data_IF_084339257226
#
_entry.id   IF_084339257226
#
_cell.length_a   1.000
_cell.length_b   1.000
_cell.length_c   1.000
_cell.angle_alpha   90.00
_cell.angle_beta   90.00
_cell.angle_gamma   90.00
#
_symmetry.space_group_name_H-M   'P 1'
#
loop_
_entity.id
_entity.type
_entity.pdbx_description
1 polymer ?
#
# COMPACT_ATOMS: atom_id res chain seq x y z
N UNK A 1 40.81 -56.34 25.61
CA UNK A 1 41.54 -55.31 24.46
C UNK A 1 40.25 -54.90 24.03
N UNK A 2 39.96 -53.25 24.94
CA UNK A 2 38.20 -52.61 24.54
C UNK A 2 38.71 -51.71 23.59
N UNK A 3 37.42 -52.33 22.58
CA UNK A 3 37.71 -51.38 20.98
C UNK A 3 37.25 -50.16 21.10
N UNK A 4 38.32 -49.19 21.42
CA UNK A 4 38.21 -47.49 21.66
C UNK A 4 37.77 -46.71 20.50
N UNK A 5 37.91 -47.31 19.33
CA UNK A 5 37.55 -47.30 17.67
C UNK A 5 36.20 -46.69 17.47
N UNK A 6 35.37 -47.55 18.39
CA UNK A 6 33.57 -47.56 18.27
C UNK A 6 33.45 -46.22 18.54
N UNK A 7 34.02 -45.82 20.17
CA UNK A 7 33.24 -44.68 20.92
C UNK A 7 33.76 -43.62 20.37
N UNK A 8 34.74 -43.46 19.31
CA UNK A 8 35.39 -41.99 18.63
C UNK A 8 34.28 -42.09 17.78
N UNK A 9 33.72 -42.33 16.91
CA UNK A 9 32.58 -42.12 15.98
C UNK A 9 31.31 -41.78 15.84
N UNK A 10 31.05 -42.04 17.03
CA UNK A 10 29.74 -41.92 17.21
C UNK A 10 29.52 -40.80 17.92
N UNK A 11 30.45 -40.44 18.52
CA UNK A 11 30.59 -38.60 18.88
C UNK A 11 31.58 -37.54 17.96
N UNK A 12 31.46 -37.90 17.14
CA UNK A 12 31.71 -37.34 15.88
C UNK A 12 31.03 -36.52 15.56
N UNK A 13 29.73 -38.07 15.24
CA UNK A 13 28.33 -37.72 14.30
C UNK A 13 27.24 -36.94 15.07
N UNK A 14 27.37 -36.75 16.54
CA UNK A 14 26.56 -36.33 17.52
C UNK A 14 27.13 -34.99 17.07
N UNK A 15 28.21 -34.32 17.44
CA UNK A 15 28.62 -33.26 17.49
C UNK A 15 28.11 -32.28 16.18
N UNK A 16 28.19 -32.97 14.63
CA UNK A 16 28.33 -32.47 13.11
C UNK A 16 26.46 -32.58 13.39
N UNK A 17 25.92 -33.42 13.68
CA UNK A 17 24.43 -32.92 13.54
C UNK A 17 23.76 -31.95 14.43
N UNK A 18 24.48 -32.20 15.42
CA UNK A 18 23.94 -31.07 16.65
C UNK A 18 24.29 -29.46 15.77
N UNK A 19 25.67 -29.23 15.20
CA UNK A 19 26.02 -28.35 15.22
C UNK A 19 25.06 -27.50 13.48
N UNK A 20 24.65 -28.72 12.93
CA UNK A 20 24.01 -28.96 11.88
C UNK A 20 22.36 -28.34 11.88
N UNK A 21 21.81 -29.06 12.80
CA UNK A 21 20.98 -28.14 13.46
C UNK A 21 20.94 -27.31 14.33
N UNK A 22 21.64 -26.25 14.29
CA UNK A 22 22.18 -25.59 15.63
C UNK A 22 21.95 -24.45 14.44
N UNK A 23 22.70 -24.43 12.98
CA UNK A 23 23.34 -23.87 11.60
C UNK A 23 21.39 -23.84 11.03
N UNK A 24 20.63 -24.61 11.06
CA UNK A 24 19.52 -24.36 10.74
C UNK A 24 18.36 -24.29 11.50
N UNK A 25 18.79 -23.47 12.60
CA UNK A 25 17.53 -22.99 13.29
C UNK A 25 18.33 -21.28 13.79
N UNK A 26 18.92 -20.79 12.98
CA UNK A 26 19.21 -19.36 12.97
C UNK A 26 18.22 -18.98 12.19
N UNK A 27 17.19 -18.55 12.61
CA UNK A 27 15.97 -17.74 11.96
C UNK A 27 16.78 -16.47 11.93
N UNK A 28 16.89 -16.50 10.12
CA UNK A 28 16.99 -15.11 9.91
C UNK A 28 15.77 -14.23 9.92
N UNK A 29 16.10 -13.61 10.70
CA UNK A 29 15.11 -12.40 11.17
C UNK A 29 15.58 -10.93 9.79
N UNK A 30 14.88 -11.43 8.48
CA UNK A 30 15.09 -10.54 7.06
C UNK A 30 14.89 -9.00 7.02
N UNK A 31 14.25 -8.83 8.52
CA UNK A 31 14.17 -7.43 8.95
C UNK A 31 14.52 -6.71 9.83
N UNK A 32 15.83 -5.56 9.62
CA UNK A 32 16.19 -4.79 10.52
C UNK A 32 15.05 -3.56 10.62
N UNK A 33 14.68 -3.48 11.90
CA UNK A 33 13.62 -3.19 12.52
C UNK A 33 13.08 -1.46 11.99
N UNK A 34 14.35 -0.92 11.29
CA UNK A 34 13.97 0.47 10.93
C UNK A 34 12.90 0.28 9.28
N UNK A 35 13.30 -0.36 9.25
CA UNK A 35 12.42 -0.80 7.36
C UNK A 35 10.99 -1.27 7.66
N UNK A 36 10.80 -1.61 8.53
CA UNK A 36 9.28 -2.51 8.34
C UNK A 36 8.17 -1.90 8.33
N UNK A 37 7.19 -1.63 7.85
CA UNK A 37 5.82 -0.71 8.15
C UNK A 37 5.49 -1.15 9.30
N UNK A 38 4.64 -0.07 9.74
CA UNK A 38 3.76 -0.87 11.68
C UNK A 38 2.72 -1.44 10.56
N UNK A 39 2.73 -2.62 10.75
CA UNK A 39 1.32 -3.40 10.43
C UNK A 39 0.40 -4.00 11.14
N UNK A 40 -0.75 -3.43 10.85
CA UNK A 40 -1.94 -3.44 12.36
C UNK A 40 -2.93 -4.52 11.10
N UNK A 41 -3.41 -4.72 12.16
CA UNK A 41 -4.93 -6.30 11.61
C UNK A 41 -5.75 -4.61 11.25
N UNK A 42 -6.10 -5.20 9.79
CA UNK A 42 -7.67 -4.28 9.43
C UNK A 42 -6.83 -3.41 7.94
N UNK A 43 -5.41 -3.33 7.87
CA UNK A 43 -5.30 -2.84 6.89
C UNK A 43 -5.34 -3.40 5.63
N UNK A 44 -5.50 -2.95 4.68
CA UNK A 44 -5.76 -2.91 3.31
C UNK A 44 -4.34 -3.43 2.56
N UNK A 45 -3.99 -4.51 2.27
CA UNK A 45 -3.01 -4.80 1.52
C UNK A 45 -2.87 -5.60 0.01
N UNK A 46 -2.64 -5.46 -0.83
CA UNK A 46 -2.67 -6.46 -2.15
C UNK A 46 -1.54 -7.28 -2.38
N UNK A 47 -1.57 -8.04 -3.53
CA UNK A 47 -0.27 -8.86 -3.61
C UNK A 47 -0.90 -9.60 -4.78
N UNK A 48 0.49 -9.87 -5.57
CA UNK A 48 0.21 -10.16 -7.13
C UNK A 48 1.33 -11.42 -7.27
N UNK A 49 0.36 -12.31 -7.79
CA UNK A 49 0.66 -14.16 -8.10
C UNK A 49 1.07 -13.66 -9.59
N UNK A 50 1.78 -14.53 -10.07
CA UNK A 50 1.88 -14.15 -11.80
C UNK A 50 0.99 -13.45 -12.54
N UNK A 51 1.65 -12.04 -12.05
CA UNK A 51 0.79 -11.20 -12.88
C UNK A 51 -0.81 -10.62 -12.79
N UNK A 52 -1.26 -11.42 -11.55
CA UNK A 52 -2.77 -11.45 -11.33
C UNK A 52 -2.82 -10.68 -10.19
N UNK A 53 -3.50 -9.14 -10.10
CA UNK A 53 -3.61 -9.00 -8.35
C UNK A 53 -5.13 -9.02 -7.53
N UNK A 54 -4.47 -9.08 -6.58
CA UNK A 54 -5.32 -9.51 -5.57
C UNK A 54 -5.42 -8.41 -4.35
N UNK A 55 -6.58 -7.89 -4.09
CA UNK A 55 -6.67 -6.82 -2.57
C UNK A 55 -7.27 -7.52 -1.50
N UNK A 56 -7.01 -7.57 -0.41
CA UNK A 56 -7.14 -8.37 0.91
C UNK A 56 -6.48 -7.99 1.83
N UNK A 57 -6.95 -7.96 3.31
CA UNK A 57 -6.92 -7.13 4.17
C UNK A 57 -5.81 -8.43 5.15
N UNK A 58 -5.44 -7.41 5.63
CA UNK A 58 -4.21 -7.87 6.83
C UNK A 58 -5.17 -8.38 8.15
N UNK A 59 -4.84 -9.72 8.33
CA UNK A 59 -5.85 -10.04 9.50
C UNK A 59 -5.13 -10.56 10.79
N UNK A 60 -3.53 -10.38 11.11
CA UNK A 60 -2.54 -10.41 11.42
C UNK A 60 -1.35 -10.41 11.34
N UNK A 61 -0.19 -10.65 12.39
CA UNK A 61 0.89 -10.52 12.11
C UNK A 61 1.38 -11.54 13.32
N UNK A 62 2.32 -12.76 13.05
CA UNK A 62 3.05 -13.64 13.93
C UNK A 62 4.45 -14.04 13.70
N UNK A 63 5.36 -12.54 14.62
CA UNK A 63 6.78 -13.07 13.88
C UNK A 63 6.95 -12.23 12.07
N UNK A 64 7.07 -13.12 11.53
CA UNK A 64 7.78 -13.13 10.63
C UNK A 64 6.59 -13.50 9.68
N UNK A 65 5.31 -14.19 9.86
CA UNK A 65 4.53 -14.64 9.30
C UNK A 65 3.30 -13.85 9.05
N UNK A 66 2.35 -13.63 7.80
CA UNK A 66 1.19 -12.59 8.03
C UNK A 66 0.56 -13.73 7.71
N UNK A 67 -0.74 -12.61 8.53
CA UNK A 67 -2.41 -13.51 8.18
C UNK A 67 -2.88 -13.01 7.28
N UNK A 68 -3.53 -12.82 6.33
CA UNK A 68 -4.69 -12.49 4.57
C UNK A 68 -5.35 -13.17 4.86
N UNK A 69 -6.48 -12.22 4.69
CA UNK A 69 -7.83 -12.43 4.35
C UNK A 69 -8.06 -13.71 3.46
N UNK A 70 -8.27 -14.20 2.67
CA UNK A 70 -8.54 -14.88 1.37
C UNK A 70 -9.25 -14.26 0.72
N UNK A 71 -8.68 -13.88 -0.41
CA UNK A 71 -9.13 -12.38 -1.58
C UNK A 71 -10.13 -13.59 -1.98
N UNK A 72 -11.05 -12.83 -2.47
CA UNK A 72 -12.50 -13.39 -3.25
C UNK A 72 -12.34 -13.07 -4.89
N UNK A 73 -12.58 -13.82 -5.75
CA UNK A 73 -12.77 -13.63 -7.35
C UNK A 73 -13.75 -14.53 -7.38
N UNK A 74 -15.21 -13.97 -7.75
CA UNK A 74 -15.82 -13.93 -8.29
C UNK A 74 -17.46 -14.79 -6.92
N UNK A 75 -16.21 -13.57 -5.98
CA UNK A 75 -17.45 -14.50 -4.87
C UNK A 75 -16.91 -15.69 -4.00
N UNK A 76 -15.94 -16.71 -4.74
CA UNK A 76 -15.39 -17.45 -4.18
C UNK A 76 -13.52 -17.05 -3.38
N UNK A 77 -13.53 -17.71 -2.53
CA UNK A 77 -11.95 -17.71 -1.94
C UNK A 77 -10.94 -18.30 -2.84
N UNK A 78 -9.74 -17.40 -3.23
CA UNK A 78 -8.84 -17.48 -4.21
C UNK A 78 -8.17 -18.99 -3.28
N UNK A 79 -7.60 -19.76 -3.74
CA UNK A 79 -6.52 -20.79 -3.09
C UNK A 79 -5.75 -20.78 -3.64
N UNK A 80 -4.33 -20.58 -3.06
CA UNK A 80 -2.60 -20.82 -3.23
C UNK A 80 -2.03 -21.92 -3.26
N UNK A 81 -0.94 -22.21 -3.39
CA UNK A 81 -0.04 -23.33 -3.03
C UNK A 81 0.74 -23.35 -2.74
N UNK A 82 1.04 -23.88 -1.45
CA UNK A 82 2.12 -23.83 -0.51
C UNK A 82 3.53 -23.40 -1.33
N UNK A 83 4.36 -23.11 -1.34
CA UNK A 83 5.48 -22.59 -1.67
C UNK A 83 5.48 -21.60 -2.63
N UNK A 84 4.08 -20.82 -3.21
CA UNK A 84 4.21 -20.10 -4.01
C UNK A 84 4.71 -18.48 -3.63
N UNK A 85 4.87 -18.20 -4.41
CA UNK A 85 5.40 -16.48 -4.04
C UNK A 85 4.92 -15.62 -4.76
N UNK A 86 5.15 -14.51 -3.79
CA UNK A 86 3.86 -13.26 -4.31
C UNK A 86 5.04 -12.44 -3.61
N UNK A 87 4.48 -10.83 -4.73
CA UNK A 87 4.28 -9.95 -4.73
C UNK A 87 3.57 -8.91 -3.13
N UNK A 88 4.06 -8.63 -2.18
CA UNK A 88 2.96 -7.70 -1.30
C UNK A 88 3.23 -6.67 -1.09
N UNK A 89 2.16 -5.84 -1.36
CA UNK A 89 2.23 -4.13 -1.55
C UNK A 89 1.67 -3.87 0.14
N UNK A 90 1.84 -2.85 0.73
CA UNK A 90 1.23 -2.24 1.41
C UNK A 90 1.59 -0.61 1.28
N UNK A 91 0.16 0.21 1.20
CA UNK A 91 0.02 1.76 0.80
C UNK A 91 -0.04 2.06 2.31
N UNK A 92 0.68 2.97 2.94
CA UNK A 92 0.69 3.89 3.77
C UNK A 92 0.96 5.27 3.80
N UNK A 93 0.49 6.05 4.92
CA UNK A 93 0.68 7.76 4.41
C UNK A 93 2.04 7.94 4.11
N UNK A 94 3.14 7.01 4.94
CA UNK A 94 4.68 7.47 4.83
C UNK A 94 4.83 7.05 3.54
N UNK A 95 4.57 6.24 2.69
CA UNK A 95 4.68 5.60 0.90
C UNK A 95 4.11 3.70 1.02
N UNK A 96 4.84 3.55 0.07
CA UNK A 96 4.26 2.05 -0.39
C UNK A 96 5.41 1.50 0.10
N UNK A 97 5.34 0.20 0.57
CA UNK A 97 6.11 -1.20 1.04
C UNK A 97 5.70 -2.10 0.31
N UNK A 98 7.25 -2.56 -0.36
CA UNK A 98 6.51 -3.79 -1.26
C UNK A 98 7.91 -5.24 -0.62
N UNK A 99 7.22 -6.28 -0.34
CA UNK A 99 8.08 -7.02 0.26
C UNK A 99 7.81 -8.53 -0.77
N UNK A 100 8.50 -9.26 -1.11
CA UNK A 100 8.33 -10.80 -1.63
C UNK A 100 8.04 -11.92 -0.29
N UNK A 101 7.10 -12.79 -0.57
CA UNK A 101 6.17 -13.41 0.65
C UNK A 101 6.29 -14.83 0.05
N UNK A 102 6.35 -15.76 0.64
CA UNK A 102 6.07 -16.94 0.48
C UNK A 102 4.29 -17.72 0.74
N UNK A 103 3.90 -18.23 0.29
CA UNK A 103 2.64 -18.26 0.58
C UNK A 103 2.97 -20.31 1.72
N UNK A 104 2.54 -20.74 2.77
CA UNK A 104 2.74 -21.28 3.54
C UNK A 104 1.67 -22.30 3.84
N UNK A 105 0.75 -21.59 4.00
CA UNK A 105 -0.92 -22.53 4.34
C UNK A 105 -1.92 -21.54 4.51
N UNK A 106 -3.10 -22.71 4.83
CA UNK A 106 -3.81 -21.71 5.19
C UNK A 106 -4.36 -22.06 6.67
N UNK A 107 -5.38 -21.34 7.06
CA UNK A 107 -5.92 -21.84 8.44
C UNK A 107 -7.87 -21.68 8.02
N UNK A 108 -8.48 -22.44 8.92
CA UNK A 108 -9.90 -22.55 8.34
C UNK A 108 -10.27 -21.96 9.85
N UNK A 109 -9.90 -22.24 10.70
CA UNK A 109 -10.85 -22.00 11.91
C UNK A 109 -9.99 -21.28 12.92
N UNK A 110 -10.07 -20.27 13.77
CA UNK A 110 -11.44 -19.59 14.01
C UNK A 110 -11.96 -18.76 12.88
N UNK A 111 -11.22 -18.32 12.11
CA UNK A 111 -11.44 -17.38 10.79
C UNK A 111 -10.41 -17.83 9.88
N UNK A 112 -10.79 -18.18 8.44
CA UNK A 112 -10.58 -18.18 7.42
C UNK A 112 -9.23 -17.08 6.82
N UNK A 113 -8.04 -17.78 6.91
CA UNK A 113 -6.87 -17.00 6.50
C UNK A 113 -5.63 -17.60 5.57
N UNK A 114 -4.95 -16.92 4.69
CA UNK A 114 -3.71 -17.17 4.08
C UNK A 114 -2.60 -16.85 5.30
N UNK A 115 -1.59 -17.73 4.95
CA UNK A 115 -0.56 -17.40 6.06
C UNK A 115 -0.05 -17.73 4.90
N UNK A 116 0.85 -16.14 4.84
CA UNK A 116 2.40 -15.76 4.00
C UNK A 116 3.62 -15.58 5.26
N UNK A 117 4.48 -16.06 4.70
CA UNK A 117 5.91 -16.00 5.18
C UNK A 117 6.89 -14.64 4.85
N UNK A 118 7.34 -13.87 4.79
CA UNK A 118 8.47 -12.66 4.39
C UNK A 118 9.50 -13.90 3.87
N UNK A 119 9.65 -13.38 2.41
CA UNK A 119 10.58 -14.18 1.81
C UNK A 119 11.87 -13.10 1.23
N UNK A 120 11.73 -11.92 1.10
CA UNK A 120 12.46 -10.54 0.88
C UNK A 120 12.65 -9.46 2.53
N UNK A 121 13.19 -8.89 2.21
CA UNK A 121 13.45 -7.67 3.01
C UNK A 121 11.95 -6.55 2.66
N UNK A 122 11.52 -5.70 3.24
CA UNK A 122 10.49 -4.52 2.71
C UNK A 122 11.53 -3.46 2.10
N UNK A 123 10.68 -3.52 0.92
CA UNK A 123 11.54 -1.89 0.02
C UNK A 123 10.39 -1.07 0.57
N UNK A 124 11.09 0.24 0.68
CA UNK A 124 9.88 1.48 0.63
C UNK A 124 10.06 2.10 -0.48
N UNK A 125 9.27 2.57 -0.96
CA UNK A 125 9.20 3.49 -2.14
C UNK A 125 8.65 4.75 -2.17
N UNK A 126 8.67 5.98 -1.40
CA UNK A 126 7.95 7.02 -1.30
C UNK A 126 8.22 8.02 -2.87
N UNK A 127 6.90 7.36 -3.35
CA UNK A 127 6.24 8.17 -4.48
C UNK A 127 5.39 9.53 -4.85
N UNK A 128 5.00 10.11 -3.47
CA UNK A 128 4.78 11.12 -2.87
C UNK A 128 5.46 12.04 -2.56
N UNK A 129 5.95 13.58 -3.55
CA UNK A 129 6.81 14.30 -2.75
C UNK A 129 6.16 15.28 -1.65
N UNK A 130 5.02 15.17 -1.45
CA UNK A 130 4.07 16.16 -0.76
C UNK A 130 3.10 15.08 -0.06
N UNK A 131 3.02 15.27 1.42
CA UNK A 131 2.08 14.25 2.24
C UNK A 131 0.37 14.86 1.40
N UNK A 132 -0.34 13.96 1.89
CA UNK A 132 -2.32 14.09 1.51
C UNK A 132 -2.98 14.30 2.77
N UNK A 133 -3.97 15.48 2.75
CA UNK A 133 -4.10 15.44 4.01
C UNK A 133 -5.68 15.00 3.37
N UNK A 134 -6.65 13.90 4.21
CA UNK A 134 -8.01 13.66 3.98
C UNK A 134 -8.89 15.26 4.44
N UNK A 135 -9.64 15.54 3.79
CA UNK A 135 -10.15 16.97 4.11
C UNK A 135 -11.86 16.39 4.28
N UNK A 136 -12.32 16.94 5.82
CA UNK A 136 -13.83 16.96 5.90
C UNK A 136 -14.73 16.99 4.91
N UNK A 137 -16.05 16.65 5.03
CA UNK A 137 -17.22 16.29 3.81
C UNK A 137 -17.28 17.99 3.48
N UNK A 138 -17.19 19.04 4.09
CA UNK A 138 -17.61 20.25 3.68
C UNK A 138 -16.70 21.23 2.90
N UNK A 139 -15.91 20.73 2.23
CA UNK A 139 -14.70 21.68 1.89
C UNK A 139 -15.09 21.97 0.08
N UNK A 140 -15.05 22.93 -0.32
CA UNK A 140 -15.52 23.26 -1.57
C UNK A 140 -14.24 24.18 -2.29
N UNK A 141 -14.42 24.03 -3.23
CA UNK A 141 -13.45 24.65 -4.71
C UNK A 141 -14.32 25.18 -5.41
N UNK A 142 -13.65 26.27 -6.01
CA UNK A 142 -14.10 26.70 -6.88
C UNK A 142 -13.26 26.19 -8.69
N UNK A 143 -13.64 26.47 -9.40
CA UNK A 143 -12.76 25.77 -10.45
C UNK A 143 -13.09 26.66 -11.64
N UNK A 144 -12.39 27.12 -12.40
CA UNK A 144 -12.80 27.72 -13.61
C UNK A 144 -12.55 27.41 -14.75
N UNK A 145 -12.74 27.02 -15.79
CA UNK A 145 -12.32 26.08 -17.31
C UNK A 145 -13.02 26.87 -18.29
N UNK A 146 -12.13 27.26 -19.24
CA UNK A 146 -12.83 28.00 -20.41
C UNK A 146 -13.89 29.15 -20.04
N UNK A 147 -15.08 29.08 -20.21
CA UNK A 147 -16.07 29.94 -19.93
C UNK A 147 -17.23 29.16 -18.38
N UNK A 148 -16.64 28.20 -18.03
CA UNK A 148 -17.22 27.39 -17.30
C UNK A 148 -16.83 27.85 -15.30
N UNK A 149 -17.79 27.71 -14.65
CA UNK A 149 -17.31 27.73 -13.60
C UNK A 149 -18.16 27.13 -12.73
N UNK A 150 -17.42 26.27 -11.85
CA UNK A 150 -18.06 25.15 -11.07
C UNK A 150 -17.61 25.24 -9.66
N UNK A 151 -18.42 24.39 -8.65
CA UNK A 151 -18.42 23.54 -7.49
C UNK A 151 -18.07 22.46 -7.76
N UNK A 152 -16.86 22.13 -6.80
CA UNK A 152 -16.49 20.80 -6.79
C UNK A 152 -16.39 20.80 -5.66
N UNK A 153 -16.13 19.28 -4.71
CA UNK A 153 -16.44 19.21 -3.64
C UNK A 153 -14.41 18.57 -3.64
N UNK A 154 -13.74 18.70 -2.22
CA UNK A 154 -12.50 18.48 -2.46
C UNK A 154 -11.91 17.36 -1.71
N UNK A 155 -11.64 16.22 -1.42
CA UNK A 155 -11.70 15.10 -0.99
C UNK A 155 -10.40 15.12 -0.33
N UNK A 156 -9.04 15.50 -0.65
CA UNK A 156 -7.92 15.32 0.02
C UNK A 156 -6.97 16.37 -0.73
N UNK A 157 -6.38 16.96 -0.04
CA UNK A 157 -5.14 18.16 -0.73
C UNK A 157 -3.59 17.82 -0.41
N UNK A 158 -2.92 18.30 -0.81
CA UNK A 158 -1.68 18.25 -1.06
C UNK A 158 -0.90 19.09 -0.54
N UNK A 159 0.18 20.02 -0.89
CA UNK A 159 1.13 20.79 -1.17
C UNK A 159 1.52 21.35 -2.91
N UNK A 160 1.15 19.51 -3.51
CA UNK A 160 1.13 19.36 -4.66
C UNK A 160 -0.01 19.52 -5.69
N UNK A 161 -1.35 19.54 -5.10
CA UNK A 161 -2.29 19.25 -5.75
C UNK A 161 -3.87 18.86 -4.96
N UNK A 162 -4.99 18.55 -5.61
CA UNK A 162 -5.98 18.16 -4.84
C UNK A 162 -6.39 16.79 -5.34
N UNK A 163 -7.45 16.38 -4.82
CA UNK A 163 -8.62 15.42 -5.12
C UNK A 163 -9.67 15.40 -4.86
N UNK A 164 -10.77 16.13 -6.20
CA UNK A 164 -11.74 16.81 -5.90
C UNK A 164 -12.93 15.78 -6.66
N UNK A 165 -13.99 16.09 -6.43
CA UNK A 165 -15.30 15.31 -7.20
C UNK A 165 -15.68 16.21 -7.88
N UNK A 166 -16.44 16.44 -9.19
CA UNK A 166 -16.97 17.68 -9.96
C UNK A 166 -18.02 17.10 -10.27
N UNK A 167 -19.06 18.11 -10.92
CA UNK A 167 -20.30 17.59 -11.55
C UNK A 167 -20.26 16.96 -12.69
N UNK A 168 -18.64 17.32 -13.90
CA UNK A 168 -18.84 17.50 -15.38
C UNK A 168 -17.59 16.84 -15.34
N UNK A 169 -17.01 16.08 -16.59
CA UNK A 169 -15.76 15.68 -16.76
C UNK A 169 -14.51 16.42 -17.03
N UNK A 170 -13.22 16.80 -17.06
CA UNK A 170 -12.49 17.91 -17.35
C UNK A 170 -11.75 17.06 -18.52
N UNK A 171 -11.09 17.59 -19.80
CA UNK A 171 -9.99 16.72 -20.29
C UNK A 171 -8.90 16.87 -19.51
N UNK A 172 -7.92 15.86 -20.00
CA UNK A 172 -6.74 15.31 -19.37
C UNK A 172 -5.66 16.14 -19.80
N UNK A 173 -4.73 16.90 -18.90
CA UNK A 173 -3.77 18.03 -19.12
C UNK A 173 -4.75 19.26 -19.71
N UNK A 174 -5.55 19.79 -19.02
CA UNK A 174 -6.09 21.21 -19.36
C UNK A 174 -5.63 21.71 -17.99
N UNK A 175 -5.66 22.80 -18.26
CA UNK A 175 -5.38 23.79 -17.38
C UNK A 175 -6.66 24.76 -16.87
N UNK A 176 -6.57 24.72 -15.55
CA UNK A 176 -7.86 25.39 -15.10
C UNK A 176 -7.58 26.43 -13.83
N UNK A 177 -8.17 27.50 -13.28
CA UNK A 177 -7.79 28.03 -11.86
C UNK A 177 -8.63 27.62 -11.25
N UNK A 178 -8.21 27.04 -9.86
CA UNK A 178 -8.82 26.85 -8.59
C UNK A 178 -9.00 27.69 -7.83
N UNK A 179 -9.95 27.98 -7.31
CA UNK A 179 -10.13 29.06 -6.12
C UNK A 179 -9.99 28.53 -4.77
N UNK A 180 -9.31 28.26 -4.11
CA UNK A 180 -8.99 28.27 -2.89
C UNK A 180 -9.78 28.17 -1.77
N UNK A 181 -10.55 27.73 -0.81
CA UNK A 181 -11.08 28.33 0.05
C UNK A 181 -10.07 28.63 1.56
N UNK A 182 -9.96 29.46 2.52
CA UNK A 182 -8.98 29.98 3.39
C UNK A 182 -8.65 28.98 4.12
N UNK A 183 -9.60 28.07 4.41
CA UNK A 183 -9.46 26.60 5.34
C UNK A 183 -8.45 25.75 4.64
N UNK A 184 -8.26 25.61 3.41
CA UNK A 184 -6.88 24.72 3.00
C UNK A 184 -5.49 25.72 3.14
N UNK A 185 -5.44 27.02 3.30
CA UNK A 185 -4.55 27.94 3.57
C UNK A 185 -3.28 26.68 4.68
N UNK A 186 -2.24 26.88 4.77
CA UNK A 186 -0.82 26.07 4.88
C UNK A 186 -1.18 24.49 4.80
N UNK A 187 -2.43 23.93 4.15
CA UNK A 187 -2.53 22.70 3.14
C UNK A 187 -2.19 22.43 1.94
N UNK A 188 -1.83 23.59 1.42
CA UNK A 188 -1.68 23.62 -0.07
C UNK A 188 -0.32 24.54 0.00
N UNK A 189 0.42 25.36 -1.18
CA UNK A 189 1.25 26.05 -1.63
C UNK A 189 0.19 27.14 -2.24
N UNK A 190 -1.18 27.06 -2.34
CA UNK A 190 -1.60 27.87 -3.01
C UNK A 190 -2.58 28.82 -1.66
N UNK A 191 -2.33 30.25 -2.10
CA UNK A 191 -3.15 30.94 -1.45
C UNK A 191 -4.03 31.81 -2.31
N UNK A 192 -5.42 31.41 -2.17
CA UNK A 192 -6.50 32.25 -3.12
C UNK A 192 -6.50 31.47 -4.41
N UNK A 193 -6.27 32.08 -5.26
CA UNK A 193 -6.35 31.64 -6.65
C UNK A 193 -4.97 30.91 -7.47
N UNK A 194 -5.66 29.80 -8.11
CA UNK A 194 -3.74 29.22 -8.58
C UNK A 194 -4.23 28.48 -10.21
N UNK A 195 -3.22 28.00 -10.65
CA UNK A 195 -3.48 27.56 -11.50
C UNK A 195 -2.81 26.16 -11.24
N UNK A 196 -3.71 25.05 -11.98
CA UNK A 196 -3.72 23.50 -11.91
C UNK A 196 -3.77 22.83 -13.15
N UNK A 197 -3.48 21.72 -13.40
CA UNK A 197 -3.75 20.95 -14.73
C UNK A 197 -4.12 19.56 -14.06
N UNK A 198 -5.30 18.94 -15.10
CA UNK A 198 -5.82 18.05 -14.88
C UNK A 198 -4.70 16.55 -15.18
N UNK A 199 -4.69 16.11 -14.15
CA UNK A 199 -4.06 14.76 -13.97
C UNK A 199 -4.53 13.29 -14.47
N UNK A 200 -5.75 13.51 -14.14
CA UNK A 200 -6.84 12.16 -14.13
C UNK A 200 -8.20 12.78 -13.66
N UNK A 201 -9.20 11.93 -14.70
CA UNK A 201 -10.12 12.26 -14.48
C UNK A 201 -11.21 11.05 -14.71
N UNK A 202 -12.10 10.31 -13.21
CA UNK A 202 -12.40 9.45 -14.16
C UNK A 202 -13.57 9.21 -13.33
N UNK A 203 -14.55 8.62 -13.76
CA UNK A 203 -16.23 8.06 -13.29
C UNK A 203 -16.13 7.73 -12.01
N UNK A 204 -16.95 8.17 -11.00
CA UNK A 204 -17.10 7.55 -9.76
C UNK A 204 -18.33 7.05 -9.53
N UNK A 205 -18.63 6.50 -8.36
CA UNK A 205 -19.82 5.99 -7.96
C UNK A 205 -20.19 7.62 -7.30
N UNK A 206 -21.64 8.62 -7.62
CA UNK A 206 -21.81 9.31 -7.52
C UNK A 206 -22.13 9.91 -5.65
N UNK A 207 -21.00 10.76 -5.12
CA UNK A 207 -21.23 10.96 -3.92
C UNK A 207 -21.57 12.99 -3.92
N UNK A 208 -22.12 12.84 -2.91
CA UNK A 208 -22.81 14.10 -2.93
C UNK A 208 -23.10 14.96 -4.29
N UNK A 209 -23.96 13.96 -4.73
CA UNK A 209 -24.15 14.84 -6.46
C UNK A 209 -23.13 14.28 -7.13
N UNK A 210 -21.94 14.65 -7.07
CA UNK A 210 -20.72 14.64 -8.07
C UNK A 210 -20.56 13.32 -8.65
N UNK A 211 -20.24 13.49 -10.14
CA UNK A 211 -20.33 11.82 -10.52
C UNK A 211 -18.48 11.39 -11.10
N UNK A 212 -17.92 12.34 -10.98
CA UNK A 212 -16.42 12.65 -11.16
C UNK A 212 -15.85 12.57 -10.26
N UNK A 213 -14.50 11.67 -10.32
CA UNK A 213 -13.09 12.09 -9.56
C UNK A 213 -12.47 12.65 -10.37
N UNK A 214 -11.23 13.81 -9.98
CA UNK A 214 -10.41 14.60 -10.33
C UNK A 214 -9.38 14.61 -9.79
N UNK A 215 -8.26 14.25 -10.28
CA UNK A 215 -7.25 14.84 -9.98
C UNK A 215 -6.05 15.83 -10.39
N UNK A 216 -5.86 17.21 -10.01
CA UNK A 216 -5.10 18.15 -10.18
C UNK A 216 -4.19 18.42 -9.63
N UNK A 217 -3.16 18.71 -10.14
CA UNK A 217 -1.78 19.10 -9.91
C UNK A 217 -1.43 20.35 -10.04
N UNK A 218 -1.05 21.10 -9.10
CA UNK A 218 -0.67 22.90 -9.42
C UNK A 218 0.70 22.98 -9.84
N UNK A 219 0.44 24.08 -10.65
CA UNK A 219 1.38 24.32 -11.60
C UNK A 219 2.34 25.34 -11.05
N UNK A 220 3.78 25.39 -10.86
CA UNK A 220 4.45 26.52 -10.42
C UNK A 220 4.30 27.32 -10.88
N UNK A 221 3.53 28.34 -10.21
CA UNK A 221 3.58 29.99 -11.01
C UNK A 221 5.01 30.50 -11.80
N UNK A 222 6.53 29.93 -11.87
CA UNK A 222 7.27 30.21 -12.05
C UNK A 222 7.52 29.35 -13.42
N UNK A 223 6.39 28.36 -14.11
CA UNK A 223 6.77 28.15 -15.23
C UNK A 223 5.76 28.08 -15.90
N UNK A 224 4.70 29.10 -16.03
CA UNK A 224 3.60 29.69 -16.55
C UNK A 224 4.02 30.64 -17.13
#
# INVERSE_FOLDING_TARGET
MTDWTALGIGLGFALLGGMLIALGSRRWSLCPLRECPALEAGQRVEFTVASKRYATVLTGVDGDALRLAPPLERGLPVAFEAGTFAELRLTTPAGVHEATVQFIGRQTRPQPCLIVRLASRWRHTQRRRYERIVLPDEVNVALRFANDYWIAWAHDASQGGLRLYAPAPLPLNADLRVEMPPTLRGVTRCDGECLARVVACERAPTRHGYAYQIRLAFLDARNA
#
